data_IF_897930203907
#
_entry.id   IF_897930203907
#
_cell.length_a   1.000
_cell.length_b   1.000
_cell.length_c   1.000
_cell.angle_alpha   90.00
_cell.angle_beta   90.00
_cell.angle_gamma   90.00
#
_symmetry.space_group_name_H-M   'P 1'
#
loop_
_entity.id
_entity.type
_entity.pdbx_description
1 polymer ?
#
# COMPACT_ATOMS: atom_id res chain seq x y z
N UNK A 1 58.22 -46.92 -74.52
CA UNK A 1 56.57 -46.65 -74.87
C UNK A 1 56.20 -47.28 -73.31
N UNK A 2 56.31 -45.66 -72.25
CA UNK A 2 55.67 -46.07 -71.01
C UNK A 2 54.66 -44.95 -70.90
N UNK A 3 53.58 -45.54 -70.24
CA UNK A 3 52.70 -45.09 -69.49
C UNK A 3 52.96 -45.23 -67.94
N UNK A 4 52.78 -43.71 -68.07
CA UNK A 4 52.29 -43.26 -66.13
C UNK A 4 50.80 -42.81 -65.84
N UNK A 5 50.44 -43.73 -65.32
CA UNK A 5 49.42 -43.59 -64.71
C UNK A 5 49.66 -42.28 -63.11
N UNK A 6 48.76 -41.65 -63.54
CA UNK A 6 48.65 -40.43 -62.34
C UNK A 6 47.86 -40.84 -62.06
N UNK A 7 47.92 -41.14 -60.61
CA UNK A 7 46.32 -41.41 -59.38
C UNK A 7 46.17 -39.91 -58.74
N UNK A 8 44.56 -39.39 -59.16
CA UNK A 8 44.54 -38.39 -57.97
C UNK A 8 44.11 -38.79 -56.99
N UNK A 9 44.42 -37.89 -55.77
CA UNK A 9 43.84 -38.32 -54.48
C UNK A 9 42.67 -37.34 -54.41
N UNK A 10 41.74 -38.32 -53.53
CA UNK A 10 40.51 -37.21 -53.81
C UNK A 10 40.60 -37.33 -52.31
N UNK A 11 41.10 -35.48 -51.52
CA UNK A 11 40.47 -34.97 -50.44
C UNK A 11 38.89 -34.80 -49.60
N UNK A 12 38.66 -35.32 -48.76
CA UNK A 12 37.54 -34.97 -48.02
C UNK A 12 37.29 -33.96 -47.62
N UNK A 13 36.52 -33.29 -47.63
CA UNK A 13 35.79 -31.50 -47.60
C UNK A 13 35.22 -32.36 -46.27
N UNK A 14 35.60 -31.79 -45.06
CA UNK A 14 35.05 -31.70 -43.64
C UNK A 14 33.93 -30.02 -43.57
N UNK A 15 32.82 -30.58 -43.43
CA UNK A 15 32.14 -29.52 -43.73
C UNK A 15 31.60 -29.41 -42.10
N UNK A 16 32.25 -28.07 -41.88
CA UNK A 16 32.12 -28.03 -40.12
C UNK A 16 30.31 -27.03 -40.10
N UNK A 17 29.64 -27.90 -39.94
CA UNK A 17 28.30 -27.61 -38.97
C UNK A 17 28.17 -26.49 -38.09
N UNK A 18 28.33 -24.82 -38.80
CA UNK A 18 27.97 -24.10 -38.02
C UNK A 18 26.40 -24.26 -36.86
N UNK A 19 26.49 -25.02 -36.08
CA UNK A 19 25.16 -24.55 -34.59
C UNK A 19 24.80 -23.49 -34.47
N UNK A 20 23.68 -22.91 -35.67
CA UNK A 20 23.48 -21.18 -35.03
C UNK A 20 22.50 -21.88 -33.63
N UNK A 21 22.91 -21.35 -32.76
CA UNK A 21 22.32 -21.55 -31.22
C UNK A 21 20.99 -20.21 -31.72
N UNK A 22 20.14 -21.07 -30.93
CA UNK A 22 18.57 -19.50 -31.30
C UNK A 22 19.03 -19.06 -29.94
N UNK A 23 19.97 -18.00 -29.68
CA UNK A 23 19.70 -17.31 -28.55
C UNK A 23 18.05 -17.06 -28.39
N UNK A 24 17.07 -17.50 -27.57
CA UNK A 24 15.92 -17.00 -27.32
C UNK A 24 16.26 -15.47 -26.65
N UNK A 25 15.97 -14.79 -27.15
CA UNK A 25 16.45 -13.22 -26.42
C UNK A 25 15.02 -13.07 -25.94
N UNK A 26 15.47 -12.90 -24.83
CA UNK A 26 14.30 -12.27 -23.63
C UNK A 26 13.87 -10.77 -24.37
N UNK A 27 12.51 -10.94 -24.42
CA UNK A 27 11.74 -9.67 -24.87
C UNK A 27 12.38 -8.21 -24.02
N UNK A 28 13.10 -7.40 -24.39
CA UNK A 28 13.46 -6.07 -24.05
C UNK A 28 12.23 -6.03 -23.43
N UNK A 29 12.33 -5.16 -22.04
CA UNK A 29 11.20 -3.89 -21.55
C UNK A 29 10.54 -2.81 -22.25
N UNK A 30 9.22 -3.04 -22.72
CA UNK A 30 8.92 -1.94 -23.09
C UNK A 30 8.64 -0.30 -22.78
N UNK A 31 8.82 0.69 -22.84
CA UNK A 31 8.73 1.43 -22.06
C UNK A 31 7.98 2.79 -22.71
N UNK A 32 7.13 3.02 -22.20
CA UNK A 32 6.22 4.39 -22.86
C UNK A 32 5.89 5.38 -22.03
N UNK A 33 5.36 6.68 -22.42
CA UNK A 33 5.38 7.70 -21.46
C UNK A 33 4.09 8.94 -22.07
N UNK A 34 3.27 8.98 -21.57
CA UNK A 34 2.03 9.56 -21.79
C UNK A 34 1.60 10.58 -21.01
N UNK A 35 1.64 11.83 -21.77
CA UNK A 35 0.99 13.55 -21.34
C UNK A 35 -0.61 13.64 -21.58
N UNK A 36 -1.23 14.19 -20.38
CA UNK A 36 -2.52 14.23 -20.21
C UNK A 36 -2.70 15.67 -19.59
N UNK A 37 -2.78 17.10 -20.86
CA UNK A 37 -3.36 18.05 -19.90
C UNK A 37 -4.44 18.28 -19.52
N UNK A 38 -4.62 18.52 -18.02
CA UNK A 38 -6.14 18.65 -17.09
C UNK A 38 -5.91 19.65 -16.58
N UNK A 39 -7.79 20.16 -16.47
CA UNK A 39 -8.20 21.10 -16.03
C UNK A 39 -8.70 21.02 -14.21
N UNK A 40 -8.22 21.54 -13.48
CA UNK A 40 -8.96 21.50 -11.93
C UNK A 40 -8.31 20.60 -11.37
N UNK A 41 -9.06 19.78 -10.43
CA UNK A 41 -8.71 18.58 -9.86
C UNK A 41 -9.16 17.44 -10.93
N UNK A 42 -8.03 16.67 -11.46
CA UNK A 42 -8.31 15.41 -12.17
C UNK A 42 -8.49 14.21 -10.98
N UNK A 43 -8.94 13.60 -11.70
CA UNK A 43 -9.34 11.75 -11.16
C UNK A 43 -8.42 10.78 -12.17
N UNK A 44 -7.54 10.14 -11.52
CA UNK A 44 -6.23 9.48 -12.41
C UNK A 44 -6.81 7.94 -11.27
N UNK A 45 -7.37 7.28 -12.58
CA UNK A 45 -7.49 5.81 -12.50
C UNK A 45 -6.73 4.70 -12.90
N UNK A 46 -6.09 3.78 -12.23
CA UNK A 46 -5.03 2.68 -12.41
C UNK A 46 -5.54 1.26 -12.21
N UNK A 47 -5.87 0.71 -13.15
CA UNK A 47 -6.09 -1.04 -12.91
C UNK A 47 -4.78 -1.58 -13.19
N UNK A 48 -4.20 -2.31 -12.71
CA UNK A 48 -3.46 -3.42 -12.63
C UNK A 48 -3.77 -4.22 -12.16
N UNK A 49 -3.97 -5.70 -13.15
CA UNK A 49 -4.07 -6.86 -13.32
C UNK A 49 -2.33 -7.68 -13.09
N UNK A 50 -1.67 -7.41 -13.55
CA UNK A 50 -0.57 -7.50 -13.77
C UNK A 50 0.98 -7.13 -12.25
N UNK A 51 1.73 -7.96 -12.14
CA UNK A 51 2.26 -7.53 -10.79
C UNK A 51 3.17 -6.49 -11.12
N UNK A 52 3.55 -5.93 -10.20
CA UNK A 52 5.00 -4.61 -9.81
C UNK A 52 4.21 -3.59 -9.33
N UNK A 53 5.16 -2.29 -9.55
CA UNK A 53 5.02 -1.33 -8.80
C UNK A 53 4.19 -0.07 -8.95
N UNK A 54 3.31 0.33 -8.63
CA UNK A 54 2.60 1.79 -8.62
C UNK A 54 2.93 3.06 -8.15
N UNK A 55 3.64 4.13 -8.90
CA UNK A 55 4.17 4.78 -7.86
C UNK A 55 3.66 5.96 -8.24
N UNK A 56 2.95 6.92 -7.55
CA UNK A 56 2.32 8.37 -7.73
C UNK A 56 3.27 9.33 -7.33
N UNK A 57 3.65 10.40 -7.39
CA UNK A 57 4.41 11.94 -7.16
C UNK A 57 3.07 12.81 -7.67
N UNK A 58 3.49 14.32 -6.42
CA UNK A 58 2.69 15.32 -7.05
C UNK A 58 3.59 16.55 -7.92
N UNK A 59 2.79 17.67 -8.72
CA UNK A 59 3.45 18.37 -8.78
C UNK A 59 3.04 19.35 -8.75
N UNK A 60 3.16 20.45 -9.41
CA UNK A 60 2.64 21.81 -9.73
C UNK A 60 1.61 22.20 -11.02
N UNK A 61 2.13 21.28 -11.96
CA UNK A 61 1.42 21.49 -13.16
C UNK A 61 0.16 20.80 -13.61
N UNK A 62 -0.67 21.56 -14.22
CA UNK A 62 -1.92 21.07 -14.44
C UNK A 62 -1.69 19.88 -16.13
N UNK A 63 -1.44 18.90 -15.45
CA UNK A 63 -0.61 18.03 -16.35
C UNK A 63 -0.78 16.37 -15.28
N UNK A 64 -0.91 15.56 -16.21
CA UNK A 64 -0.49 13.75 -15.70
C UNK A 64 -0.04 13.30 -16.62
N UNK A 65 1.07 13.02 -15.58
CA UNK A 65 2.06 12.08 -16.44
C UNK A 65 2.28 10.50 -16.61
N UNK A 66 2.36 9.67 -17.28
CA UNK A 66 2.13 8.23 -16.93
C UNK A 66 3.28 7.43 -17.93
N UNK A 67 4.16 7.03 -16.98
CA UNK A 67 5.37 6.48 -17.61
C UNK A 67 5.19 5.01 -16.91
N UNK A 68 5.11 3.87 -17.88
CA UNK A 68 5.02 2.92 -17.55
C UNK A 68 6.11 1.45 -18.24
N UNK A 69 6.63 0.82 -17.66
CA UNK A 69 7.65 0.15 -18.07
C UNK A 69 6.45 -1.55 -17.84
N UNK A 70 6.65 -2.40 -19.22
CA UNK A 70 6.59 -4.03 -19.36
C UNK A 70 7.16 -4.97 -19.24
N UNK A 71 7.27 -5.77 -18.13
CA UNK A 71 8.20 -6.69 -18.63
C UNK A 71 8.23 -7.45 -19.93
N UNK A 72 6.75 -7.62 -20.98
CA UNK A 72 7.11 -8.56 -22.30
C UNK A 72 5.82 -7.86 -22.67
N UNK A 73 5.92 -8.23 -23.91
CA UNK A 73 4.27 -8.03 -24.76
C UNK A 73 3.19 -8.95 -24.34
N UNK A 74 3.30 -9.37 -23.41
CA UNK A 74 2.25 -10.46 -22.75
C UNK A 74 0.89 -9.15 -21.91
N UNK A 75 1.66 -8.59 -21.57
CA UNK A 75 0.48 -7.00 -21.17
C UNK A 75 0.33 -6.12 -21.69
N UNK A 76 -1.08 -6.10 -22.30
CA UNK A 76 -1.21 -4.50 -23.08
C UNK A 76 -1.43 -3.48 -21.98
N UNK A 77 -1.10 -2.39 -21.89
CA UNK A 77 -1.43 -1.19 -21.15
C UNK A 77 -2.43 0.16 -22.33
N UNK A 78 -3.22 0.07 -21.55
CA UNK A 78 -4.07 1.16 -22.18
C UNK A 78 -4.30 2.43 -21.35
N UNK A 79 -4.46 3.95 -22.12
CA UNK A 79 -4.58 4.95 -21.84
C UNK A 79 -5.90 5.73 -22.45
N UNK A 80 -6.78 5.91 -21.60
CA UNK A 80 -7.89 7.20 -21.88
C UNK A 80 -7.77 8.25 -21.17
N UNK A 81 -8.28 9.00 -21.88
CA UNK A 81 -8.38 10.53 -21.04
C UNK A 81 -9.97 10.99 -21.32
N UNK A 82 -10.94 11.19 -20.28
CA UNK A 82 -12.34 12.02 -20.66
C UNK A 82 -12.38 13.20 -19.73
N UNK A 83 -11.82 14.48 -20.28
CA UNK A 83 -12.38 15.22 -19.64
C UNK A 83 -10.87 15.28 -18.85
N UNK A 84 -11.70 15.93 -17.52
CA UNK A 84 -9.95 15.77 -16.32
C UNK A 84 -9.95 14.67 -15.89
N UNK A 85 -10.29 13.13 -16.21
CA UNK A 85 -10.28 11.66 -15.98
C UNK A 85 -9.23 11.05 -16.45
N UNK A 86 -8.39 10.76 -16.41
CA UNK A 86 -7.05 9.84 -16.94
C UNK A 86 -7.70 8.26 -16.40
N UNK A 87 -7.94 7.21 -17.01
CA UNK A 87 -7.77 5.57 -17.03
C UNK A 87 -6.80 5.08 -17.46
N UNK A 88 -6.29 4.57 -16.95
CA UNK A 88 -4.78 3.22 -17.16
C UNK A 88 -4.80 2.29 -16.61
N UNK A 89 -4.86 1.40 -17.57
CA UNK A 89 -5.25 -0.20 -17.51
C UNK A 89 -4.76 -1.31 -17.82
N UNK A 90 -4.11 -2.20 -17.12
CA UNK A 90 -2.87 -3.02 -17.40
C UNK A 90 -3.62 -3.91 -17.36
N UNK A 91 -3.82 -4.95 -18.94
CA UNK A 91 -4.38 -6.51 -19.12
C UNK A 91 -3.57 -7.24 -19.15
N UNK A 92 -3.42 -8.75 -18.69
CA UNK A 92 -2.49 -9.89 -19.20
C UNK A 92 -3.36 -10.28 -20.35
N UNK A 93 -2.50 -10.35 -21.70
CA UNK A 93 -3.19 -11.13 -22.91
C UNK A 93 -2.73 -12.65 -23.15
N UNK A 94 -1.80 -12.80 -22.33
CA UNK A 94 -1.15 -14.07 -22.13
C UNK A 94 -1.49 -14.70 -20.87
N UNK A 95 -2.40 -15.23 -19.93
CA UNK A 95 -2.25 -15.51 -18.74
C UNK A 95 -1.28 -17.26 -18.62
N UNK A 96 -0.80 -17.57 -19.47
CA UNK A 96 0.24 -18.78 -19.23
C UNK A 96 1.36 -18.72 -19.47
N UNK A 97 1.88 -17.03 -19.21
CA UNK A 97 3.12 -16.62 -19.50
C UNK A 97 4.02 -16.77 -18.33
N UNK A 98 5.23 -17.17 -17.97
CA UNK A 98 5.72 -16.91 -16.63
C UNK A 98 5.75 -15.96 -15.95
N UNK A 99 5.57 -15.53 -14.74
CA UNK A 99 5.05 -14.43 -13.64
C UNK A 99 6.27 -13.21 -14.33
N UNK A 100 7.79 -13.44 -14.37
CA UNK A 100 8.64 -12.94 -14.91
C UNK A 100 8.25 -11.78 -16.03
N UNK A 101 6.97 -12.26 -17.19
CA UNK A 101 6.69 -12.15 -17.93
C UNK A 101 5.63 -10.92 -17.71
N UNK A 102 4.81 -11.23 -16.72
CA UNK A 102 3.65 -10.63 -16.63
C UNK A 102 4.21 -9.21 -15.22
N UNK A 103 5.19 -8.58 -15.46
CA UNK A 103 5.09 -7.30 -14.66
C UNK A 103 5.00 -5.78 -15.80
N UNK A 104 4.63 -5.00 -14.85
CA UNK A 104 4.05 -3.48 -15.38
C UNK A 104 4.30 -2.61 -14.02
N UNK A 105 5.42 -1.52 -14.24
CA UNK A 105 5.59 -1.12 -13.35
C UNK A 105 4.89 0.60 -13.92
N UNK A 106 4.53 1.39 -12.95
CA UNK A 106 4.34 2.61 -13.42
C UNK A 106 4.37 3.47 -12.84
N UNK A 107 4.80 4.78 -13.19
CA UNK A 107 5.54 5.91 -12.55
C UNK A 107 4.24 7.05 -12.81
N UNK A 108 3.95 7.78 -12.06
CA UNK A 108 2.85 8.80 -12.31
C UNK A 108 2.96 10.16 -11.64
N UNK A 109 3.03 11.17 -12.59
CA UNK A 109 3.07 12.49 -11.93
C UNK A 109 1.87 13.20 -12.11
N UNK A 110 1.61 13.56 -10.64
CA UNK A 110 0.05 14.44 -11.02
C UNK A 110 -0.27 15.35 -10.22
N UNK A 111 -0.94 16.42 -10.90
CA UNK A 111 -1.30 17.55 -9.61
C UNK A 111 -1.17 17.38 -8.52
N UNK A 112 -0.97 18.08 -7.98
CA UNK A 112 -1.04 17.97 -6.20
C UNK A 112 -2.60 18.05 -5.64
N UNK A 113 -3.55 18.40 -6.06
CA UNK A 113 -4.86 18.59 -6.22
C UNK A 113 -5.76 17.39 -6.75
N UNK A 114 -5.18 15.76 -6.64
CA UNK A 114 -6.15 14.70 -7.30
C UNK A 114 -6.82 14.20 -6.61
N UNK A 115 -7.62 12.99 -7.49
CA UNK A 115 -8.04 12.15 -6.73
C UNK A 115 -7.22 10.82 -7.01
N UNK A 116 -7.20 9.99 -6.51
CA UNK A 116 -6.87 8.21 -6.88
C UNK A 116 -7.27 7.68 -6.50
N UNK A 117 -7.79 6.69 -7.49
CA UNK A 117 -8.73 5.11 -7.81
C UNK A 117 -7.40 4.20 -8.36
N UNK A 118 -6.73 3.58 -7.52
CA UNK A 118 -5.71 2.80 -7.71
C UNK A 118 -6.46 1.04 -7.25
N UNK A 119 -5.78 0.28 -7.87
CA UNK A 119 -6.39 -0.92 -8.32
C UNK A 119 -5.20 -1.98 -8.38
N UNK A 120 -4.50 -2.91 -7.45
CA UNK A 120 -3.72 -4.17 -8.07
C UNK A 120 -3.68 -5.01 -7.73
N UNK A 121 -3.41 -5.99 -8.21
CA UNK A 121 -3.10 -7.59 -7.47
C UNK A 121 -2.04 -7.83 -6.49
N UNK A 122 -1.00 -7.35 -6.82
CA UNK A 122 -0.01 -7.71 -6.44
C UNK A 122 1.35 -6.46 -6.46
N UNK A 123 2.12 -6.75 -5.59
CA UNK A 123 3.21 -5.64 -5.67
C UNK A 123 3.01 -4.43 -4.60
N UNK A 124 3.96 -2.84 -5.18
CA UNK A 124 4.15 -2.04 -4.34
C UNK A 124 3.73 -1.09 -4.95
N UNK A 125 2.64 0.14 -3.77
CA UNK A 125 1.57 0.78 -4.43
C UNK A 125 2.85 2.25 -3.38
N UNK A 126 3.12 3.91 -3.75
CA UNK A 126 3.30 4.12 -3.23
C UNK A 126 2.96 5.56 -3.57
N UNK A 127 2.64 6.26 -2.82
CA UNK A 127 1.45 7.50 -3.32
C UNK A 127 2.58 8.80 -2.00
N UNK A 128 3.02 9.72 -2.76
CA UNK A 128 3.66 10.89 -2.09
C UNK A 128 3.51 12.32 -2.67
N UNK A 129 3.12 13.04 -1.56
CA UNK A 129 2.62 14.44 -1.73
C UNK A 129 1.33 15.04 -2.52
N UNK A 130 0.35 13.79 -2.39
CA UNK A 130 -1.22 14.18 -3.38
C UNK A 130 -1.99 14.33 -2.25
N UNK A 131 -3.00 15.76 -2.23
CA UNK A 131 -4.13 16.12 -1.75
C UNK A 131 -5.17 15.55 -2.06
N UNK A 132 -6.17 15.01 -1.78
CA UNK A 132 -7.51 14.60 -2.39
C UNK A 132 -7.99 12.99 -1.53
N UNK A 133 -9.69 12.61 -2.67
CA UNK A 133 -9.87 11.34 -1.83
C UNK A 133 -9.47 10.59 -2.76
N UNK A 134 -8.69 9.27 -1.83
CA UNK A 134 -8.19 8.26 -2.27
C UNK A 134 -8.75 7.07 -2.10
N UNK A 135 -8.44 5.94 -2.91
CA UNK A 135 -9.36 4.46 -2.81
C UNK A 135 -8.54 3.95 -3.88
N UNK A 136 -7.50 2.86 -2.52
CA UNK A 136 -6.36 2.29 -2.92
C UNK A 136 -6.89 0.75 -2.29
N UNK A 137 -6.82 -0.01 -3.89
CA UNK A 137 -7.59 -1.77 -3.58
C UNK A 137 -6.05 -2.68 -3.53
N UNK A 138 -5.84 -3.19 -2.92
CA UNK A 138 -4.55 -4.47 -3.30
C UNK A 138 -5.22 -5.68 -2.83
N UNK A 139 -5.31 -6.87 -4.29
CA UNK A 139 -5.26 -8.26 -2.93
C UNK A 139 -3.90 -8.73 -2.54
N UNK A 140 -2.29 -8.03 -2.88
CA UNK A 140 -1.56 -8.81 -2.22
C UNK A 140 -0.45 -8.09 -1.81
N UNK A 141 0.06 -7.36 -1.35
CA UNK A 141 1.56 -6.14 -1.44
C UNK A 141 1.55 -4.77 -0.36
N UNK A 142 2.33 -3.96 -0.18
CA UNK A 142 2.52 -3.05 0.45
C UNK A 142 1.82 -1.90 -0.16
N UNK A 143 1.34 -0.78 0.98
CA UNK A 143 1.08 0.44 0.22
C UNK A 143 1.43 1.45 1.40
N UNK A 144 2.30 2.22 0.69
CA UNK A 144 2.95 3.50 1.04
C UNK A 144 2.33 4.43 0.88
N UNK A 145 2.12 5.01 2.23
CA UNK A 145 1.35 6.21 1.73
C UNK A 145 2.40 7.68 2.63
N UNK A 146 3.12 8.88 1.84
CA UNK A 146 3.76 9.44 2.89
C UNK A 146 3.09 10.93 2.06
N UNK A 147 2.98 12.42 3.57
CA UNK A 147 2.47 13.26 2.66
C UNK A 147 0.92 13.39 2.23
N UNK A 148 0.11 12.77 2.28
CA UNK A 148 -0.86 12.35 1.65
C UNK A 148 -2.25 13.21 2.31
N UNK A 149 -2.98 13.44 2.11
CA UNK A 149 -4.04 14.44 2.68
C UNK A 149 -5.48 14.41 2.37
N UNK A 150 -6.58 14.49 2.85
CA UNK A 150 -7.95 14.14 2.25
C UNK A 150 -8.89 12.62 3.10
N UNK A 151 -9.69 12.39 2.35
CA UNK A 151 -10.46 10.38 2.78
C UNK A 151 -9.82 10.05 2.07
N UNK A 152 -8.53 8.94 2.75
CA UNK A 152 -7.76 7.96 2.37
C UNK A 152 -8.61 6.39 2.65
N UNK A 153 -9.22 5.72 1.58
CA UNK A 153 -9.65 4.49 1.80
C UNK A 153 -8.81 3.22 1.60
N UNK A 154 -8.22 2.30 1.96
CA UNK A 154 -7.34 1.16 1.62
C UNK A 154 -8.02 -0.06 2.03
N UNK A 155 -8.03 -0.74 0.90
CA UNK A 155 -8.43 -2.27 1.01
C UNK A 155 -7.73 -3.47 0.65
N UNK A 156 -7.62 -4.60 1.73
CA UNK A 156 -6.43 -5.06 0.74
C UNK A 156 -7.06 -6.62 1.57
N UNK A 157 -6.76 -7.85 0.64
CA UNK A 157 -6.86 -9.03 1.36
C UNK A 157 -5.74 -9.17 1.96
N UNK A 158 -4.44 -9.28 1.65
CA UNK A 158 -3.11 -9.82 2.07
C UNK A 158 -1.79 -8.51 1.99
N UNK A 159 -2.52 -7.61 2.63
CA UNK A 159 -1.00 -6.36 2.33
C UNK A 159 -1.38 -5.56 3.60
N UNK A 160 0.11 -4.99 4.08
CA UNK A 160 0.15 -4.12 4.49
C UNK A 160 0.45 -2.60 4.26
N UNK A 161 -0.14 -1.64 5.43
CA UNK A 161 -0.29 -0.26 5.20
C UNK A 161 0.93 0.63 6.31
N UNK A 162 1.50 1.11 5.45
CA UNK A 162 2.31 2.28 6.21
C UNK A 162 1.97 4.02 5.84
N UNK A 163 1.23 4.32 6.66
CA UNK A 163 0.83 5.90 6.27
C UNK A 163 1.61 6.91 7.37
N UNK A 164 2.93 7.55 6.34
CA UNK A 164 3.50 8.40 7.15
C UNK A 164 3.05 9.68 7.04
N UNK A 165 2.97 10.96 8.21
CA UNK A 165 2.50 12.08 7.46
C UNK A 165 1.21 12.40 6.84
N UNK A 166 0.08 11.83 6.95
CA UNK A 166 -0.95 11.61 6.43
C UNK A 166 -1.86 12.12 7.27
N UNK A 167 -2.97 13.22 6.84
CA UNK A 167 -3.87 13.89 7.16
C UNK A 167 -5.16 14.08 6.67
N UNK A 168 -6.23 14.21 7.57
CA UNK A 168 -7.74 14.29 7.34
C UNK A 168 -8.19 12.81 7.42
N UNK A 169 -8.86 11.69 6.96
CA UNK A 169 -9.61 10.86 7.08
C UNK A 169 -8.92 9.53 6.67
N UNK A 170 -8.65 8.64 7.54
CA UNK A 170 -8.09 7.09 7.15
C UNK A 170 -8.67 5.90 7.45
N UNK A 171 -9.61 5.30 6.38
CA UNK A 171 -10.03 3.74 7.02
C UNK A 171 -9.32 2.84 5.99
N UNK A 172 -8.24 1.89 6.83
CA UNK A 172 -8.00 0.68 6.67
C UNK A 172 -8.69 -0.49 6.90
N UNK A 173 -8.82 -1.31 5.68
CA UNK A 173 -9.38 -2.50 5.91
C UNK A 173 -8.40 -4.19 5.36
N UNK A 174 -8.06 -4.91 6.22
CA UNK A 174 -7.48 -5.73 5.59
C UNK A 174 -7.63 -6.99 6.64
N UNK A 175 -7.89 -8.13 5.67
CA UNK A 175 -8.02 -9.42 5.75
C UNK A 175 -6.65 -10.24 7.10
N UNK A 176 -5.39 -9.96 6.29
CA UNK A 176 -4.38 -10.27 6.45
C UNK A 176 -2.85 -8.93 6.26
N UNK A 177 -2.71 -8.38 6.98
CA UNK A 177 -1.64 -7.54 7.34
C UNK A 177 -1.74 -6.42 8.18
N UNK A 178 -0.60 -5.80 8.14
CA UNK A 178 -0.43 -4.73 9.28
C UNK A 178 -0.86 -3.56 8.71
N UNK A 179 -0.90 -2.73 10.01
CA UNK A 179 -1.14 -0.91 9.62
C UNK A 179 -0.28 -0.31 10.48
N UNK A 180 0.85 0.79 9.68
CA UNK A 180 1.39 1.42 10.74
C UNK A 180 1.14 3.18 10.10
N UNK A 181 0.62 3.81 11.32
CA UNK A 181 0.24 5.05 10.96
C UNK A 181 1.29 5.46 11.87
N UNK A 182 1.92 6.72 11.13
CA UNK A 182 3.42 7.25 12.01
C UNK A 182 3.35 8.74 11.60
N UNK A 183 3.61 9.70 13.00
CA UNK A 183 3.46 11.44 12.97
C UNK A 183 2.16 11.61 12.03
N UNK A 184 0.65 11.09 11.98
CA UNK A 184 -0.54 11.59 10.98
C UNK A 184 -0.79 12.80 11.77
N UNK A 185 -1.56 13.39 10.76
CA UNK A 185 -2.55 15.14 11.26
C UNK A 185 -3.96 14.46 10.52
N UNK A 186 -4.33 12.76 11.17
CA UNK A 186 -5.55 12.50 11.28
C UNK A 186 -7.14 13.42 11.97
N UNK A 187 -7.92 13.48 12.01
CA UNK A 187 -9.23 14.08 12.21
C UNK A 187 -10.07 12.24 12.77
N UNK A 188 -10.04 11.75 11.58
CA UNK A 188 -10.80 10.14 11.89
C UNK A 188 -10.06 9.21 11.34
N UNK A 189 -9.83 8.27 11.81
CA UNK A 189 -8.63 6.97 11.89
C UNK A 189 -10.10 5.65 12.03
N UNK A 190 -10.42 4.88 11.33
CA UNK A 190 -10.78 3.49 11.26
C UNK A 190 -9.42 2.38 10.77
N UNK A 191 -8.94 1.75 11.68
CA UNK A 191 -7.93 0.22 11.11
C UNK A 191 -8.34 -0.63 11.18
N UNK A 192 -8.72 -1.53 10.75
CA UNK A 192 -9.02 -2.74 11.03
C UNK A 192 -8.06 -4.21 10.21
N UNK A 193 -7.49 -5.11 10.72
CA UNK A 193 -7.25 -6.35 10.73
C UNK A 193 -7.77 -7.43 11.38
N UNK A 194 -8.46 -8.27 10.32
CA UNK A 194 -8.39 -9.81 10.90
C UNK A 194 -7.14 -10.37 11.50
N UNK A 195 -5.98 -10.69 11.17
CA UNK A 195 -4.89 -11.16 11.26
C UNK A 195 -3.48 -9.87 11.27
N UNK A 196 -3.39 -9.50 12.14
CA UNK A 196 -1.79 -8.25 12.08
C UNK A 196 -1.91 -7.54 12.80
N UNK A 197 -1.05 -6.54 12.89
CA UNK A 197 -0.49 -5.78 14.14
C UNK A 197 -0.68 -4.31 13.52
N UNK A 198 -1.51 -3.31 14.27
CA UNK A 198 -1.61 -1.71 14.14
C UNK A 198 -1.12 -1.24 14.93
N UNK A 199 -0.04 -0.49 14.69
CA UNK A 199 0.67 0.66 15.27
C UNK A 199 0.22 1.96 14.77
N UNK A 200 -0.57 3.13 15.82
CA UNK A 200 -0.34 4.27 15.85
C UNK A 200 0.18 5.18 16.88
N UNK A 201 1.25 6.06 15.90
CA UNK A 201 2.32 6.88 16.76
C UNK A 201 2.12 8.20 16.21
N UNK A 202 1.48 8.71 17.01
CA UNK A 202 0.99 10.00 16.87
C UNK A 202 0.23 11.20 17.37
N UNK A 203 0.12 11.96 17.39
CA UNK A 203 -0.65 12.86 17.68
C UNK A 203 -2.65 12.37 18.19
N UNK A 204 -3.19 12.41 18.82
CA UNK A 204 -4.99 12.52 18.61
C UNK A 204 -5.07 14.44 18.88
N UNK A 205 -6.24 14.37 17.49
CA UNK A 205 -6.26 15.56 17.14
C UNK A 205 -7.67 16.07 18.25
N UNK A 206 -7.75 17.41 18.58
CA UNK A 206 -9.08 17.38 19.19
C UNK A 206 -10.42 16.82 18.58
N UNK A 207 -11.37 16.27 18.79
CA UNK A 207 -12.75 15.92 18.46
C UNK A 207 -12.80 15.02 17.70
N UNK A 208 -11.60 14.77 17.71
CA UNK A 208 -10.83 12.81 16.45
C UNK A 208 -11.90 11.96 16.93
N UNK A 209 -12.11 10.90 16.17
CA UNK A 209 -12.39 9.56 16.42
C UNK A 209 -11.14 8.47 15.87
N UNK A 210 -10.42 7.51 16.53
CA UNK A 210 -9.84 6.44 16.41
C UNK A 210 -10.18 5.65 17.00
N UNK A 211 -10.16 4.77 15.61
CA UNK A 211 -10.92 2.84 15.53
C UNK A 211 -10.21 2.26 15.32
N UNK A 212 -9.29 1.51 16.57
CA UNK A 212 -8.26 0.37 15.34
C UNK A 212 -8.58 -0.97 16.16
N UNK A 213 -8.59 -1.98 15.27
CA UNK A 213 -9.18 -3.67 16.07
C UNK A 213 -8.52 -4.67 14.57
N UNK A 214 -8.16 -5.24 15.89
CA UNK A 214 -7.65 -6.80 15.44
C UNK A 214 -8.03 -7.92 15.95
N UNK A 215 -8.48 -8.70 14.96
CA UNK A 215 -9.08 -9.74 15.07
C UNK A 215 -7.77 -10.63 16.37
N UNK A 216 -6.38 -10.51 15.66
CA UNK A 216 -5.53 -11.81 16.10
C UNK A 216 -4.44 -10.54 16.09
N UNK A 217 -3.38 -10.27 17.36
CA UNK A 217 -2.25 -9.19 16.92
C UNK A 217 -2.28 -8.21 17.95
N UNK A 218 -1.69 -7.57 17.73
CA UNK A 218 -0.99 -6.20 18.70
C UNK A 218 -1.58 -5.05 18.24
N UNK A 219 -2.60 -4.39 18.97
CA UNK A 219 -3.05 -2.92 19.06
C UNK A 219 -1.81 -2.04 19.65
N UNK A 220 -1.17 -1.19 19.42
CA UNK A 220 -0.37 -0.20 20.16
C UNK A 220 -0.40 1.29 19.48
N UNK A 221 -0.56 1.71 20.56
CA UNK A 221 -1.02 3.60 20.53
C UNK A 221 0.56 3.93 21.21
N UNK A 222 0.82 5.10 20.82
CA UNK A 222 1.91 6.01 21.35
C UNK A 222 1.36 7.71 20.94
N UNK A 223 1.25 7.98 22.31
CA UNK A 223 0.91 9.39 22.09
C UNK A 223 1.29 10.28 23.01
N UNK A 224 1.50 12.13 22.41
CA UNK A 224 1.85 12.62 23.25
C UNK A 224 1.45 13.05 25.02
N UNK A 225 2.54 13.14 25.71
CA UNK A 225 1.93 13.75 27.20
C UNK A 225 0.62 14.89 27.06
N UNK A 226 0.79 16.15 26.26
CA UNK A 226 -0.34 16.68 25.63
C UNK A 226 -1.78 16.64 25.21
N UNK A 227 -1.32 15.43 24.43
CA UNK A 227 -2.70 14.68 24.58
C UNK A 227 -4.13 14.80 25.12
N UNK A 228 -4.89 14.60 24.59
CA UNK A 228 -6.56 14.87 25.30
C UNK A 228 -7.48 13.87 24.94
N UNK A 229 -7.78 12.81 25.36
CA UNK A 229 -8.88 11.55 24.38
C UNK A 229 -9.23 11.00 25.78
N UNK A 230 -10.15 10.26 25.12
CA UNK A 230 -11.52 9.45 26.43
C UNK A 230 -10.72 8.03 25.49
N UNK A 231 -10.21 6.83 26.22
CA UNK A 231 -9.56 6.06 26.37
C UNK A 231 -10.65 4.58 26.46
N UNK A 232 -10.90 3.77 24.96
CA UNK A 232 -11.83 2.83 25.44
C UNK A 232 -11.28 1.64 24.77
N UNK A 233 -10.29 0.74 25.69
CA UNK A 233 -9.75 -0.37 25.56
C UNK A 233 -9.90 -1.76 25.68
N UNK A 234 -10.69 -2.68 24.82
CA UNK A 234 -10.52 -4.24 25.14
C UNK A 234 -10.56 -5.00 24.26
N UNK A 235 -10.11 -5.89 25.13
CA UNK A 235 -9.48 -7.45 24.88
C UNK A 235 -10.33 -8.91 24.81
N UNK A 236 -10.98 -9.49 24.15
CA UNK A 236 -11.68 -10.78 24.81
C UNK A 236 -10.83 -11.97 25.12
N UNK A 237 -9.76 -12.32 24.79
CA UNK A 237 -8.63 -13.05 25.57
C UNK A 237 -7.70 -12.76 25.56
N UNK A 238 -6.88 -11.41 24.99
CA UNK A 238 -5.62 -11.01 25.20
C UNK A 238 -5.20 -10.37 26.83
N UNK A 239 -4.44 -9.34 26.63
CA UNK A 239 -3.62 -8.80 27.45
C UNK A 239 -3.95 -6.89 27.48
N UNK A 240 -4.47 -6.30 28.77
CA UNK A 240 -3.88 -4.84 27.94
C UNK A 240 -2.98 -4.67 28.61
N UNK A 241 -1.63 -4.26 28.56
CA UNK A 241 -0.75 -3.43 28.66
C UNK A 241 -0.73 -1.74 28.59
N UNK A 242 -0.94 -1.16 30.25
CA UNK A 242 -0.86 0.21 30.02
C UNK A 242 0.59 0.59 30.44
N UNK A 243 1.15 1.08 29.76
CA UNK A 243 2.25 1.60 30.52
C UNK A 243 2.59 3.61 30.80
N UNK A 244 1.27 4.13 30.23
CA UNK A 244 0.74 5.18 30.87
C UNK A 244 -0.26 5.54 31.90
N UNK A 245 0.12 4.86 32.62
CA UNK A 245 -0.91 4.55 33.99
C UNK A 245 -1.02 6.15 34.85
N UNK A 246 0.32 6.88 34.61
CA UNK A 246 0.30 8.25 35.39
C UNK A 246 -0.42 9.22 34.46
N UNK A 247 -0.99 8.81 32.99
CA UNK A 247 -1.84 9.82 32.50
C UNK A 247 -2.84 9.77 32.49
N UNK A 248 -3.44 8.66 32.68
CA UNK A 248 -5.25 8.22 32.50
C UNK A 248 -5.54 8.15 34.21
N UNK A 249 -6.86 9.21 34.24
CA UNK A 249 -7.49 9.61 35.09
C UNK A 249 -8.40 8.61 34.91
N UNK A 250 -9.53 8.55 36.15
CA UNK A 250 -10.54 7.97 35.76
C UNK A 250 -11.68 9.37 35.25
N UNK A 251 -12.37 8.35 34.52
CA UNK A 251 -13.31 8.70 33.73
C UNK A 251 -14.73 9.39 34.68
N UNK A 252 -15.72 9.76 34.44
CA UNK A 252 -17.36 10.49 35.43
C UNK A 252 -17.28 8.75 36.15
N UNK A 253 -16.80 7.39 35.84
CA UNK A 253 -17.87 6.39 36.31
C UNK A 253 -16.16 5.76 36.96
N UNK A 254 -15.07 5.97 36.94
CA UNK A 254 -13.88 5.46 37.56
C UNK A 254 -12.93 4.80 36.25
N UNK A 255 -11.69 4.63 36.74
CA UNK A 255 -10.89 3.64 36.05
C UNK A 255 -11.05 2.31 36.06
N UNK A 256 -12.12 2.03 35.46
CA UNK A 256 -12.61 0.82 35.61
C UNK A 256 -11.37 -0.78 34.92
N UNK A 257 -11.09 -1.22 35.36
CA UNK A 257 -10.77 -2.44 34.89
C UNK A 257 -11.82 -3.50 34.98
N UNK A 258 -12.22 -3.38 33.99
CA UNK A 258 -13.06 -4.63 33.35
C UNK A 258 -12.66 -5.95 33.58
N UNK A 259 -12.55 -6.87 34.32
CA UNK A 259 -12.67 -8.41 34.38
C UNK A 259 -13.86 -9.26 33.96
N UNK A 260 -14.77 -9.35 33.14
CA UNK A 260 -15.35 -10.52 33.33
C UNK A 260 -14.72 -11.64 32.50
N UNK A 261 -15.40 -12.82 33.23
CA UNK A 261 -14.92 -14.14 32.41
C UNK A 261 -14.40 -14.10 30.90
N UNK A 262 -14.95 -13.06 29.85
CA UNK A 262 -14.92 -13.28 28.68
C UNK A 262 -14.28 -11.80 28.36
N UNK A 263 -13.88 -10.77 28.90
CA UNK A 263 -13.79 -9.48 28.45
C UNK A 263 -12.59 -8.95 29.56
N UNK A 264 -10.97 -8.75 28.99
CA UNK A 264 -10.65 -7.92 29.81
C UNK A 264 -10.79 -5.95 28.92
N UNK A 265 -10.76 -5.29 29.82
CA UNK A 265 -10.91 -3.36 29.34
C UNK A 265 -10.29 -2.86 30.33
N UNK A 266 -9.58 -1.67 30.07
CA UNK A 266 -9.27 -0.07 30.10
C UNK A 266 -10.14 0.98 29.73
N UNK A 267 -10.29 1.57 30.63
CA UNK A 267 -11.46 2.92 30.33
C UNK A 267 -10.53 4.11 30.95
N UNK A 268 -10.21 4.88 30.77
CA UNK A 268 -10.12 6.27 31.24
C UNK A 268 -9.78 7.52 30.53
N UNK A 269 -9.52 8.49 31.39
CA UNK A 269 -9.34 10.30 30.16
C UNK A 269 -8.03 10.23 30.27
N UNK A 270 -6.98 10.84 28.94
CA UNK A 270 -6.33 11.40 29.32
C UNK A 270 -6.36 12.78 29.32
N UNK A 271 -5.98 14.14 29.66
CA UNK A 271 -6.30 15.58 29.36
C UNK A 271 -7.81 15.74 30.34
N UNK A 272 -8.28 16.36 29.29
CA UNK A 272 -9.91 16.75 29.16
C UNK A 272 -10.76 15.70 28.16
N UNK A 273 -9.80 14.49 27.65
CA UNK A 273 -11.29 13.85 27.59
C UNK A 273 -11.62 14.43 25.52
N UNK A 274 -10.88 14.89 24.79
CA UNK A 274 -11.59 15.74 23.98
C UNK A 274 -12.12 14.88 22.71
N UNK A 275 -10.70 13.83 22.61
CA UNK A 275 -10.80 12.91 21.50
C UNK A 275 -11.10 11.67 21.56
N UNK A 276 -12.10 10.83 21.30
CA UNK A 276 -12.67 9.43 21.18
C UNK A 276 -11.54 8.61 20.70
N UNK A 277 -11.10 7.57 21.53
CA UNK A 277 -9.93 6.50 20.93
C UNK A 277 -10.65 4.71 21.47
N UNK A 278 -10.92 3.99 20.46
CA UNK A 278 -11.19 2.69 20.64
C UNK A 278 -10.68 1.73 20.39
N UNK A 279 -9.66 1.03 20.93
CA UNK A 279 -8.90 -0.30 20.80
C UNK A 279 -9.36 -1.53 21.50
N UNK A 280 -9.66 -2.11 19.88
CA UNK A 280 -9.82 -3.72 20.75
C UNK A 280 -8.70 -4.70 19.93
N UNK A 281 -9.08 -6.04 20.83
CA UNK A 281 -8.63 -7.00 20.20
C UNK A 281 -9.23 -8.14 20.53
N UNK A 282 -9.56 -9.21 19.37
CA UNK A 282 -10.29 -10.14 20.10
C UNK A 282 -9.19 -11.79 20.92
N UNK A 283 -8.07 -11.60 20.62
CA UNK A 283 -6.90 -12.32 21.11
C UNK A 283 -5.27 -11.89 20.34
N UNK A 284 -4.83 -10.47 21.42
CA UNK A 284 -3.91 -9.87 21.03
C UNK A 284 -3.62 -9.17 22.30
N UNK A 285 -2.46 -8.36 22.34
CA UNK A 285 -2.46 -7.50 23.14
C UNK A 285 -2.52 -6.30 22.92
N UNK A 286 -3.41 -4.96 23.54
CA UNK A 286 -3.73 -3.82 23.41
C UNK A 286 -2.18 -3.37 24.33
N UNK A 287 -1.42 -2.23 23.27
CA UNK A 287 -0.28 -1.67 24.37
C UNK A 287 -0.63 -0.07 24.18
N UNK A 288 -0.61 0.37 25.48
CA UNK A 288 -0.69 1.99 25.10
C UNK A 288 0.44 2.55 26.06
N UNK A 289 0.81 3.48 25.14
CA UNK A 289 2.53 3.96 25.54
C UNK A 289 2.53 5.54 25.41
N UNK A 290 3.18 6.39 26.26
CA UNK A 290 3.49 7.61 25.93
C UNK A 290 4.46 7.93 25.14
N UNK A 291 4.69 8.78 24.15
CA UNK A 291 6.00 9.15 23.71
C UNK A 291 6.86 9.77 24.54
N UNK A 292 8.32 10.01 24.79
CA UNK A 292 9.18 10.82 25.17
C UNK A 292 9.13 12.43 24.48
#
# INVERSE_FOLDING_TARGET
>A
MKWQMMARGILPVLSAGVLFGAAQGLAAPQHFERHFAVNGRPVVVIQNVANGRIEVKSWKNSEVVVAATQASNKIAIDTEQAGARVDVTATIADDTAPAGDLEANFQLTVPEETELQLRTQTGLVYVEQVMGDMTLQSVAGEIHLKEVSGYIVVRTTVGSLVCTQCAGKLDFNSISGNAQVLQPGLTSVSLFTMTGNILYDGDFIRTGIYTMKSGKGTVEVHFSGNDSFDLKAQTATGTVDNQAEAYLKPDSHGVRHMASKFTKGLFGTVGSGLAKVELSSYSGTIRILKRD
#
